data_IF_601174820258
#
_entry.id   IF_601174820258
#
_cell.length_a   1.000
_cell.length_b   1.000
_cell.length_c   1.000
_cell.angle_alpha   90.00
_cell.angle_beta   90.00
_cell.angle_gamma   90.00
#
_symmetry.space_group_name_H-M   'P 1'
#
loop_
_entity.id
_entity.type
_entity.pdbx_description
1 polymer ?
#
# COMPACT_ATOMS: atom_id res chain seq x y z
N UNK A 1 -29.99 17.15 -33.89
CA UNK A 1 -29.09 15.92 -33.75
C UNK A 1 -29.20 15.64 -32.13
N UNK A 2 -30.58 14.19 -31.76
CA UNK A 2 -29.62 13.79 -30.19
C UNK A 2 -28.45 13.40 -30.17
N UNK A 3 -27.84 13.05 -28.93
CA UNK A 3 -26.72 12.80 -28.48
C UNK A 3 -26.62 11.17 -28.99
N UNK A 4 -25.51 10.63 -29.27
CA UNK A 4 -25.44 9.12 -29.48
C UNK A 4 -25.74 8.56 -27.69
N UNK A 5 -25.99 7.36 -27.53
CA UNK A 5 -25.74 6.73 -26.62
C UNK A 5 -24.40 6.58 -25.97
N UNK A 6 -23.79 6.26 -26.61
CA UNK A 6 -21.97 6.73 -26.00
C UNK A 6 -22.05 7.98 -25.55
N UNK A 7 -22.57 8.94 -25.71
CA UNK A 7 -22.15 10.41 -25.63
C UNK A 7 -22.89 10.39 -24.47
N UNK A 8 -23.78 9.95 -24.64
CA UNK A 8 -25.16 10.43 -22.78
C UNK A 8 -23.96 9.70 -21.66
N UNK A 9 -23.61 8.29 -22.24
CA UNK A 9 -22.99 7.57 -21.34
C UNK A 9 -21.87 8.34 -20.97
N UNK A 10 -21.22 8.79 -21.81
CA UNK A 10 -19.61 9.84 -21.24
C UNK A 10 -20.35 10.88 -20.37
N UNK A 11 -21.27 11.72 -20.80
CA UNK A 11 -21.64 12.48 -19.96
C UNK A 11 -22.16 12.05 -18.65
N UNK A 12 -22.97 10.98 -18.58
CA UNK A 12 -23.36 10.54 -17.22
C UNK A 12 -22.34 10.05 -16.33
N UNK A 13 -21.02 9.68 -16.62
CA UNK A 13 -19.54 9.63 -15.98
C UNK A 13 -19.04 10.86 -15.73
N UNK A 14 -19.00 11.99 -16.44
CA UNK A 14 -18.36 12.84 -16.14
C UNK A 14 -19.31 13.90 -14.89
N UNK A 15 -20.36 13.78 -15.57
CA UNK A 15 -21.25 14.52 -14.08
C UNK A 15 -21.36 13.55 -13.00
N UNK A 16 -20.84 12.09 -12.74
CA UNK A 16 -20.73 11.30 -11.64
C UNK A 16 -19.36 12.05 -10.99
N UNK A 17 -18.62 12.37 -11.73
CA UNK A 17 -16.82 12.58 -10.89
C UNK A 17 -17.48 13.67 -10.30
N UNK A 18 -18.11 14.81 -11.28
CA UNK A 18 -18.62 16.40 -10.87
C UNK A 18 -19.35 16.40 -9.54
N UNK A 19 -20.15 15.47 -9.09
CA UNK A 19 -21.40 15.42 -8.10
C UNK A 19 -20.03 15.65 -6.77
N UNK A 20 -20.56 16.35 -6.07
CA UNK A 20 -20.15 16.77 -4.35
C UNK A 20 -20.73 15.32 -3.39
N UNK A 21 -19.55 14.42 -2.75
CA UNK A 21 -19.92 13.06 -1.87
C UNK A 21 -20.61 13.11 -1.14
N UNK A 22 -21.68 13.99 -1.08
CA UNK A 22 -23.00 14.29 -0.05
C UNK A 22 -24.05 14.05 -0.77
N UNK A 23 -23.96 13.80 -2.04
CA UNK A 23 -25.58 13.00 -3.38
C UNK A 23 -25.44 11.35 -2.66
N UNK A 24 -26.18 11.44 -2.62
CA UNK A 24 -26.92 9.83 -2.10
C UNK A 24 -26.58 9.03 -2.95
N UNK A 25 -26.19 7.74 -2.55
CA UNK A 25 -25.57 6.77 -3.43
C UNK A 25 -26.82 6.13 -3.99
N UNK A 26 -27.88 6.15 -3.58
CA UNK A 26 -29.07 5.33 -4.24
C UNK A 26 -29.56 5.18 -5.58
N UNK A 27 -28.61 6.00 -6.30
CA UNK A 27 -29.37 5.37 -7.66
C UNK A 27 -28.12 4.43 -8.42
N UNK A 28 -26.77 4.61 -8.35
CA UNK A 28 -25.47 4.24 -8.93
C UNK A 28 -25.15 2.96 -9.18
N UNK A 29 -25.92 2.06 -9.41
CA UNK A 29 -25.87 0.50 -9.92
C UNK A 29 -25.04 0.34 -11.45
N UNK A 30 -24.92 1.32 -11.83
CA UNK A 30 -24.64 1.34 -13.08
C UNK A 30 -23.07 0.92 -13.24
N UNK A 31 -22.38 1.34 -12.17
CA UNK A 31 -20.99 1.24 -11.97
C UNK A 31 -20.21 -0.19 -11.65
N UNK A 32 -21.57 -1.10 -11.22
CA UNK A 32 -20.97 -2.29 -11.11
C UNK A 32 -20.05 -2.87 -11.88
N UNK A 33 -19.75 -4.01 -11.13
CA UNK A 33 -18.61 -5.09 -12.18
C UNK A 33 -19.26 -5.70 -13.62
N UNK A 34 -20.81 -5.65 -13.74
CA UNK A 34 -21.51 -5.78 -14.47
C UNK A 34 -21.25 -5.12 -16.16
N UNK A 35 -20.82 -3.60 -15.99
CA UNK A 35 -20.62 -2.91 -16.84
C UNK A 35 -19.19 -3.10 -17.70
N UNK A 36 -18.41 -3.66 -16.56
CA UNK A 36 -17.18 -4.17 -17.87
C UNK A 36 -17.42 -5.18 -18.52
N UNK A 37 -18.21 -6.47 -17.91
CA UNK A 37 -18.25 -8.14 -18.76
C UNK A 37 -19.31 -7.60 -19.66
N UNK A 38 -19.89 -6.34 -19.74
CA UNK A 38 -20.76 -6.03 -21.30
C UNK A 38 -19.94 -5.86 -22.42
N UNK A 39 -18.34 -5.37 -22.15
CA UNK A 39 -17.09 -4.77 -23.07
C UNK A 39 -16.41 -5.98 -23.05
N UNK A 40 -16.64 -7.18 -22.75
CA UNK A 40 -15.91 -8.38 -22.65
C UNK A 40 -14.16 -8.18 -21.48
N UNK A 41 -14.31 -7.43 -20.82
CA UNK A 41 -13.47 -7.64 -20.46
C UNK A 41 -13.41 -7.83 -18.39
N UNK A 42 -12.43 -8.46 -17.94
CA UNK A 42 -12.18 -8.50 -16.55
C UNK A 42 -12.95 -7.79 -15.69
N UNK A 43 -13.80 -7.91 -14.35
CA UNK A 43 -14.49 -7.04 -13.72
C UNK A 43 -13.40 -6.21 -13.27
N UNK A 44 -13.70 -5.07 -13.50
CA UNK A 44 -12.91 -3.98 -12.63
C UNK A 44 -12.68 -3.85 -11.21
N UNK A 45 -11.85 -4.11 -10.47
CA UNK A 45 -11.84 -3.82 -8.11
C UNK A 45 -12.10 -2.68 -8.55
N UNK A 46 -12.64 -1.94 -6.95
CA UNK A 46 -12.57 -1.26 -6.50
C UNK A 46 -11.61 -0.92 -5.64
N UNK A 47 -10.53 0.57 -5.57
CA UNK A 47 -9.89 0.38 -4.95
C UNK A 47 -10.07 1.58 -3.92
N UNK A 48 -9.38 1.86 -2.57
CA UNK A 48 -9.31 3.02 -1.75
C UNK A 48 -8.44 3.84 -1.26
N UNK A 49 -7.90 4.70 -1.73
CA UNK A 49 -6.01 5.54 -1.17
C UNK A 49 -7.02 6.08 0.05
N UNK A 50 -6.54 5.83 1.23
CA UNK A 50 -6.12 6.56 2.47
C UNK A 50 -5.20 7.29 2.92
N UNK A 51 -5.14 8.89 2.81
CA UNK A 51 -3.91 9.78 2.97
C UNK A 51 -4.43 9.71 1.55
N UNK A 52 -5.01 10.09 0.40
CA UNK A 52 -4.99 10.83 -1.01
C UNK A 52 -4.28 12.12 -1.34
N UNK A 53 -4.29 12.89 -0.70
CA UNK A 53 -3.74 14.30 -0.48
C UNK A 53 -2.48 14.76 0.14
N UNK A 54 -1.98 13.82 0.65
CA UNK A 54 -0.76 13.59 1.05
C UNK A 54 0.35 13.53 -0.45
N UNK A 55 1.98 13.34 -0.10
CA UNK A 55 2.75 13.65 -1.33
C UNK A 55 2.76 12.47 -1.95
N UNK A 56 2.65 11.13 -1.04
CA UNK A 56 2.57 9.62 -1.78
C UNK A 56 1.67 9.34 -2.09
N UNK A 57 0.17 10.15 -1.69
CA UNK A 57 -1.29 9.85 -2.07
C UNK A 57 -1.14 10.34 -3.43
N UNK A 58 -1.38 11.48 -3.64
CA UNK A 58 -1.47 12.58 -4.77
C UNK A 58 -0.52 11.37 -5.87
N UNK A 59 0.70 10.62 -6.41
CA UNK A 59 1.05 10.89 -7.54
C UNK A 59 0.60 9.08 -7.14
N UNK A 60 0.03 8.20 -6.02
CA UNK A 60 -0.32 7.21 -6.24
C UNK A 60 -1.54 6.97 -6.11
N UNK A 61 -2.78 8.25 -6.44
CA UNK A 61 -3.88 8.36 -7.23
C UNK A 61 -3.84 8.36 -8.17
N UNK A 62 -3.10 9.43 -8.76
CA UNK A 62 -2.73 9.04 -10.53
C UNK A 62 -2.31 7.88 -11.28
N UNK A 63 -1.34 7.14 -10.26
CA UNK A 63 -0.80 5.87 -10.87
C UNK A 63 -1.77 5.03 -10.89
N UNK A 64 -2.82 4.67 -9.68
CA UNK A 64 -3.83 3.98 -9.59
C UNK A 64 -4.99 4.21 -10.30
N UNK A 65 -5.30 5.14 -11.11
CA UNK A 65 -6.09 5.83 -11.88
C UNK A 65 -5.94 5.11 -13.52
N UNK A 66 -4.32 5.12 -13.79
CA UNK A 66 -4.13 4.26 -14.86
C UNK A 66 -4.45 2.90 -14.45
N UNK A 67 -4.18 2.46 -13.80
CA UNK A 67 -4.32 0.76 -13.84
C UNK A 67 -5.50 0.34 -14.08
N UNK A 68 -5.49 -0.56 -15.47
CA UNK A 68 -6.91 -1.01 -15.95
C UNK A 68 -7.48 -2.10 -15.57
N UNK A 69 -7.09 -2.72 -14.47
CA UNK A 69 -7.78 -3.32 -13.61
C UNK A 69 -8.74 -2.61 -12.44
N UNK A 70 -8.26 -1.64 -12.12
CA UNK A 70 -8.93 -0.25 -10.85
C UNK A 70 -10.57 0.18 -12.52
N UNK A 71 -11.81 -0.29 -11.26
CA UNK A 71 -12.80 0.42 -12.22
C UNK A 71 -13.26 1.22 -11.34
N UNK A 72 -13.53 1.40 -9.70
CA UNK A 72 -13.64 2.38 -9.03
C UNK A 72 -12.47 3.15 -8.13
N UNK A 73 -11.87 4.19 -7.48
CA UNK A 73 -11.25 4.51 -7.07
C UNK A 73 -11.68 5.29 -5.95
N UNK A 74 -11.29 5.20 -4.73
CA UNK A 74 -11.97 5.87 -3.97
C UNK A 74 -10.58 6.56 -3.27
N UNK A 75 -10.92 8.01 -3.03
CA UNK A 75 -9.61 9.02 -2.58
C UNK A 75 -10.10 9.48 -1.19
N UNK A 76 -9.81 9.30 -0.47
CA UNK A 76 -9.85 9.63 1.08
C UNK A 76 -9.09 10.55 1.91
N UNK A 77 -9.17 11.45 2.39
CA UNK A 77 -8.52 12.35 3.09
C UNK A 77 -8.99 13.32 4.50
N UNK A 78 -8.55 13.61 5.41
CA UNK A 78 -8.59 14.63 6.35
C UNK A 78 -8.77 16.12 5.79
N UNK A 79 -7.79 16.54 4.51
CA UNK A 79 -7.55 17.36 4.07
C UNK A 79 -7.67 17.20 2.49
N UNK A 80 -8.47 18.07 1.55
CA UNK A 80 -7.50 18.22 0.04
C UNK A 80 -8.11 16.97 -0.69
N UNK A 81 -8.88 15.72 -0.46
CA UNK A 81 -9.24 15.04 -0.82
C UNK A 81 -10.30 15.40 -2.30
N UNK A 82 -11.04 16.46 -1.62
CA UNK A 82 -11.85 16.73 -3.02
C UNK A 82 -10.97 17.44 -4.60
N UNK A 83 -9.84 18.20 -3.67
CA UNK A 83 -9.68 18.94 -5.45
C UNK A 83 -8.47 17.97 -5.72
N UNK A 84 -7.69 16.85 -5.08
CA UNK A 84 -6.98 15.65 -5.56
C UNK A 84 -8.00 14.51 -6.76
N UNK A 85 -8.75 14.71 -6.09
CA UNK A 85 -10.09 13.97 -6.88
C UNK A 85 -10.71 15.00 -8.00
N UNK A 86 -10.75 15.79 -8.33
CA UNK A 86 -11.06 16.79 -9.07
C UNK A 86 -10.04 16.34 -10.13
N UNK A 87 -8.92 17.18 -10.37
CA UNK A 87 -7.63 17.03 -11.01
C UNK A 87 -7.74 15.39 -12.03
N UNK A 88 -7.40 14.45 -10.68
CA UNK A 88 -7.44 13.09 -11.37
C UNK A 88 -8.65 12.14 -12.13
N UNK A 89 -9.52 13.01 -12.00
CA UNK A 89 -10.95 12.74 -13.08
C UNK A 89 -10.96 13.15 -13.88
N UNK A 90 -9.89 14.32 -14.42
CA UNK A 90 -9.62 14.65 -15.45
C UNK A 90 -9.17 13.75 -16.83
N UNK A 91 -8.32 12.57 -16.22
CA UNK A 91 -7.84 11.32 -17.26
C UNK A 91 -8.52 10.89 -17.96
N UNK A 92 -8.46 10.17 -18.94
CA UNK A 92 -9.03 9.93 -19.56
C UNK A 92 -9.16 8.17 -19.93
N UNK A 93 -9.40 7.26 -18.11
CA UNK A 93 -8.81 6.21 -18.12
C UNK A 93 -10.14 5.90 -17.67
N UNK A 94 -10.37 4.48 -17.81
CA UNK A 94 -11.43 3.35 -17.27
C UNK A 94 -12.17 3.99 -16.28
N UNK A 95 -11.39 4.19 -15.23
CA UNK A 95 -11.54 4.19 -13.85
C UNK A 95 -12.38 5.15 -13.12
N UNK A 96 -13.48 4.72 -12.39
CA UNK A 96 -14.84 6.33 -11.87
C UNK A 96 -13.60 6.37 -10.54
N UNK A 97 -13.41 8.12 -10.25
CA UNK A 97 -13.07 8.33 -9.19
C UNK A 97 -14.02 9.01 -8.22
N UNK A 98 -14.13 8.45 -6.69
CA UNK A 98 -14.97 9.61 -6.00
C UNK A 98 -14.11 9.93 -5.10
N UNK A 99 -14.03 11.37 -4.48
CA UNK A 99 -13.44 12.20 -3.49
C UNK A 99 -14.56 12.34 -1.93
N UNK A 100 -13.38 11.90 -0.98
CA UNK A 100 -14.19 11.50 0.59
C UNK A 100 -13.32 12.16 1.88
N UNK A 101 -13.97 13.52 2.69
CA UNK A 101 -13.37 14.42 3.14
C UNK A 101 -13.72 13.92 4.59
N UNK A 102 -12.88 14.21 5.04
CA UNK A 102 -12.69 13.90 6.64
C UNK A 102 -13.40 12.78 7.80
N UNK A 103 -13.42 12.58 8.26
CA UNK A 103 -13.90 11.27 9.63
C UNK A 103 -15.68 11.39 8.98
N UNK A 104 -16.36 11.80 9.16
CA UNK A 104 -17.59 11.60 8.78
C UNK A 104 -17.91 10.95 7.18
N UNK A 105 -16.99 10.93 6.24
CA UNK A 105 -17.20 10.16 5.69
C UNK A 105 -16.35 8.94 4.97
N UNK A 106 -15.46 8.34 6.03
CA UNK A 106 -14.73 7.40 6.61
C UNK A 106 -15.43 5.62 5.55
N UNK A 107 -16.66 5.86 6.31
CA UNK A 107 -17.49 4.85 6.02
C UNK A 107 -17.65 4.68 4.45
N UNK A 108 -18.23 5.59 4.12
CA UNK A 108 -18.66 5.45 2.66
C UNK A 108 -17.06 5.54 1.83
N UNK A 109 -16.37 6.19 2.06
CA UNK A 109 -14.90 5.69 1.08
C UNK A 109 -14.41 4.16 1.42
N UNK A 110 -15.08 3.47 2.42
CA UNK A 110 -14.36 1.97 2.21
C UNK A 110 -15.74 0.74 2.17
N UNK A 111 -16.66 1.53 1.85
CA UNK A 111 -18.04 0.43 1.56
C UNK A 111 -17.18 0.10 0.39
N UNK A 112 -17.59 -1.79 0.77
CA UNK A 112 -17.49 -2.42 -0.46
C UNK A 112 -16.10 -2.45 -1.31
N UNK A 113 -15.17 -2.10 -1.04
CA UNK A 113 -14.04 -1.72 -1.40
C UNK A 113 -13.17 -3.62 -1.49
N UNK A 114 -12.08 -3.94 -2.69
CA UNK A 114 -11.44 -4.65 -2.56
C UNK A 114 -10.11 -4.52 -2.49
N UNK A 115 -9.66 -3.50 -2.15
CA UNK A 115 -7.93 -3.19 -1.77
C UNK A 115 -8.10 -1.58 -1.33
N UNK A 116 -7.98 -1.51 0.12
CA UNK A 116 -7.59 -0.23 0.66
C UNK A 116 -5.98 -0.13 0.62
N UNK A 117 -5.58 1.19 0.20
CA UNK A 117 -4.01 1.27 0.45
C UNK A 117 -4.01 2.72 1.51
N UNK A 118 -2.94 2.24 1.93
CA UNK A 118 -2.90 3.45 3.42
C UNK A 118 -1.69 3.83 3.46
N UNK A 119 -1.60 4.82 2.60
CA UNK A 119 -0.27 5.88 3.13
C UNK A 119 0.12 6.82 3.91
N UNK A 120 -1.31 7.23 4.35
CA UNK A 120 -2.02 7.76 5.63
C UNK A 120 -1.04 7.98 6.69
N UNK A 121 -0.42 9.46 7.12
CA UNK A 121 0.06 9.69 8.12
C UNK A 121 1.01 10.83 7.92
N UNK A 122 2.02 11.79 9.10
CA UNK A 122 2.62 12.56 9.19
C UNK A 122 4.03 12.14 9.02
N UNK A 123 4.47 13.00 8.12
CA UNK A 123 6.40 12.96 8.17
C UNK A 123 6.93 13.75 9.51
N UNK A 124 8.32 13.28 9.50
CA UNK A 124 8.49 13.99 10.79
C UNK A 124 9.25 15.31 10.79
N UNK A 125 8.33 16.15 11.22
CA UNK A 125 9.06 17.47 11.97
C UNK A 125 10.06 17.94 12.31
N UNK A 126 10.88 19.00 12.28
CA UNK A 126 11.87 19.62 12.69
C UNK A 126 11.09 19.55 14.40
N UNK A 127 12.08 19.23 15.86
CA UNK A 127 11.46 18.96 16.94
C UNK A 127 10.69 17.79 17.36
N UNK A 128 9.95 16.88 16.04
CA UNK A 128 9.45 15.96 16.67
C UNK A 128 10.49 14.54 17.26
N UNK A 129 9.86 14.03 18.44
CA UNK A 129 10.54 12.47 18.17
C UNK A 129 10.16 11.48 17.74
N UNK A 130 11.07 10.65 18.02
CA UNK A 130 10.30 9.08 16.93
C UNK A 130 9.17 8.81 17.72
N UNK A 131 8.96 8.75 19.04
CA UNK A 131 8.04 8.32 19.57
C UNK A 131 6.66 9.07 19.73
N UNK A 132 6.83 10.26 19.24
CA UNK A 132 6.00 11.60 19.00
C UNK A 132 4.81 11.23 17.65
N UNK A 133 6.33 11.08 16.58
CA UNK A 133 5.48 10.18 15.60
C UNK A 133 4.63 9.05 15.57
N UNK A 134 5.35 7.94 16.23
CA UNK A 134 4.99 7.03 16.51
C UNK A 134 3.31 6.78 16.92
N UNK A 135 3.25 7.71 18.35
CA UNK A 135 2.21 8.00 18.67
C UNK A 135 0.81 8.48 17.67
N UNK A 136 0.93 9.44 16.33
CA UNK A 136 0.57 10.20 15.47
C UNK A 136 0.20 8.66 15.17
N UNK A 137 0.76 8.53 14.35
CA UNK A 137 0.58 7.40 13.17
C UNK A 137 0.06 6.35 13.53
N UNK A 138 0.31 5.66 14.76
CA UNK A 138 -0.46 4.51 14.92
C UNK A 138 -1.72 5.06 15.79
N UNK A 139 -2.38 5.99 15.96
CA UNK A 139 -3.58 6.66 15.94
C UNK A 139 -4.15 7.11 14.57
N UNK A 140 -3.80 7.62 13.75
CA UNK A 140 -4.65 7.45 12.26
C UNK A 140 -4.31 6.12 11.84
N UNK A 141 -3.51 5.00 11.88
CA UNK A 141 -3.43 3.61 11.81
C UNK A 141 -4.91 3.02 12.47
N UNK A 142 -4.84 3.10 13.82
CA UNK A 142 -6.24 2.71 14.60
C UNK A 142 -7.58 3.16 13.81
N UNK A 143 -7.73 4.45 13.46
CA UNK A 143 -9.05 4.62 13.24
C UNK A 143 -9.02 4.43 12.06
N UNK A 144 -8.04 4.33 10.71
CA UNK A 144 -8.61 3.74 9.55
C UNK A 144 -8.85 2.17 9.76
N UNK A 145 -8.22 1.57 10.49
CA UNK A 145 -8.14 0.07 10.55
C UNK A 145 -9.78 -0.05 11.22
N UNK A 146 -10.45 0.43 12.34
CA UNK A 146 -11.59 0.36 12.86
C UNK A 146 -12.78 0.40 11.59
N UNK A 147 -12.35 1.25 10.64
CA UNK A 147 -13.44 2.10 9.25
C UNK A 147 -13.29 0.51 8.69
N UNK A 148 -11.54 0.25 7.87
CA UNK A 148 -12.20 -1.27 7.60
C UNK A 148 -12.86 -2.13 7.80
N UNK A 149 -12.34 -2.61 9.26
CA UNK A 149 -13.32 -3.55 9.77
C UNK A 149 -14.35 -3.68 9.83
N UNK A 150 -14.89 -2.13 10.02
CA UNK A 150 -16.63 -2.12 9.83
C UNK A 150 -16.95 -2.49 8.23
N UNK A 151 -16.71 -1.72 7.05
CA UNK A 151 -16.91 -1.38 6.22
C UNK A 151 -16.74 -2.07 5.24
N UNK A 152 -15.52 -3.11 4.92
CA UNK A 152 -14.93 -3.76 3.80
C UNK A 152 -13.98 -4.90 4.75
N UNK A 153 -14.27 -5.69 5.31
CA UNK A 153 -13.57 -6.52 5.93
C UNK A 153 -12.77 -7.73 5.22
N UNK A 154 -13.36 -7.89 4.08
CA UNK A 154 -12.61 -8.65 3.16
C UNK A 154 -11.79 -8.13 2.40
N UNK A 155 -11.71 -6.74 2.38
CA UNK A 155 -11.00 -6.15 1.46
C UNK A 155 -9.18 -6.64 2.09
N UNK A 156 -8.11 -6.66 0.55
CA UNK A 156 -7.14 -6.53 1.25
C UNK A 156 -6.10 -5.23 1.37
N UNK A 157 -5.40 -4.88 2.21
CA UNK A 157 -5.35 -3.91 3.02
C UNK A 157 -3.67 -3.71 3.09
N UNK A 158 -2.92 -2.38 1.89
CA UNK A 158 -1.98 -2.43 1.79
C UNK A 158 -1.42 -1.01 2.90
N UNK A 159 -0.80 -1.48 3.52
CA UNK A 159 -0.18 -0.48 4.95
C UNK A 159 1.41 -0.24 4.23
N UNK A 160 1.18 1.31 4.21
CA UNK A 160 2.62 1.79 4.20
C UNK A 160 2.81 2.78 4.74
N UNK A 161 2.16 3.17 5.78
CA UNK A 161 2.03 4.55 7.08
C UNK A 161 3.67 3.58 8.06
N UNK A 162 4.09 4.82 8.06
CA UNK A 162 5.64 4.51 9.30
C UNK A 162 5.30 4.72 10.60
N UNK A 163 5.98 3.80 11.29
CA UNK A 163 6.82 2.85 10.98
C UNK A 163 6.10 1.38 10.47
N UNK A 164 6.34 0.89 9.43
CA UNK A 164 5.19 -0.49 8.95
C UNK A 164 5.53 -1.55 9.98
N UNK A 165 7.03 -2.11 10.82
CA UNK A 165 7.04 -3.11 11.42
C UNK A 165 6.14 -2.91 12.51
N UNK A 166 5.67 -1.27 13.03
CA UNK A 166 4.66 -1.51 14.29
C UNK A 166 3.44 -0.80 13.34
N UNK A 167 3.20 -0.87 12.49
CA UNK A 167 1.87 -0.01 12.11
C UNK A 167 1.05 -1.62 11.86
N UNK A 168 1.79 -2.46 11.05
CA UNK A 168 1.25 -3.76 10.71
C UNK A 168 0.55 -4.31 11.82
N UNK A 169 1.68 -4.90 12.82
CA UNK A 169 0.71 -5.15 14.28
C UNK A 169 -0.50 -4.60 15.00
N UNK A 170 -0.36 -2.73 14.71
CA UNK A 170 -1.61 -2.31 15.25
C UNK A 170 -2.44 -2.50 14.51
N UNK A 171 -2.82 -2.40 13.00
CA UNK A 171 -3.83 -3.14 12.39
C UNK A 171 -4.27 -4.36 12.78
N UNK A 172 -3.34 -5.63 12.99
CA UNK A 172 -3.52 -6.81 13.09
C UNK A 172 -4.02 -6.83 14.39
N UNK A 173 -4.00 -6.26 15.67
CA UNK A 173 -4.84 -6.09 16.99
C UNK A 173 -6.24 -5.41 16.65
N UNK A 174 -6.12 -4.41 16.06
CA UNK A 174 -7.23 -4.07 16.15
C UNK A 174 -8.59 -4.63 15.20
N UNK A 175 -7.88 -5.12 14.01
CA UNK A 175 -8.70 -6.41 13.23
C UNK A 175 -9.38 -7.48 14.51
N UNK A 176 -8.43 -8.38 15.33
CA UNK A 176 -8.47 -9.34 16.79
C UNK A 176 -9.68 -8.39 17.04
N UNK A 177 -9.87 -7.01 17.80
CA UNK A 177 -10.37 -6.63 18.62
C UNK A 177 -12.00 -6.46 18.31
N UNK A 178 -11.81 -6.40 16.36
CA UNK A 178 -13.45 -5.91 15.75
C UNK A 178 -14.33 -7.38 15.65
N UNK A 179 -14.13 -7.78 16.63
CA UNK A 179 -15.10 -9.27 16.33
C UNK A 179 -14.52 -10.47 15.33
N UNK A 180 -13.27 -10.69 15.52
CA UNK A 180 -13.15 -11.45 14.07
C UNK A 180 -13.07 -11.54 12.65
N UNK A 181 -12.78 -10.39 12.26
CA UNK A 181 -12.72 -9.90 11.04
C UNK A 181 -11.15 -10.40 10.80
N UNK A 182 -9.74 -10.59 11.39
CA UNK A 182 -8.90 -10.38 10.97
C UNK A 182 -8.18 -11.76 10.39
N UNK A 183 -8.24 -11.76 9.08
CA UNK A 183 -7.57 -12.36 8.46
C UNK A 183 -6.09 -12.12 7.96
N UNK A 184 -5.21 -12.70 8.56
CA UNK A 184 -4.03 -12.79 8.12
C UNK A 184 -3.17 -12.65 6.75
N UNK A 185 -4.20 -13.31 6.53
CA UNK A 185 -3.69 -13.29 4.71
C UNK A 185 -4.15 -11.58 3.52
N UNK A 186 -4.49 -11.07 4.77
CA UNK A 186 -5.29 -10.24 4.00
C UNK A 186 -4.50 -8.65 4.53
N UNK A 187 -3.89 -8.92 5.31
CA UNK A 187 -2.63 -7.59 5.89
C UNK A 187 -1.54 -7.65 5.27
N UNK A 188 -0.91 -6.81 4.74
CA UNK A 188 0.36 -6.85 4.25
C UNK A 188 0.83 -5.29 3.94
N UNK A 189 2.05 -5.57 4.96
CA UNK A 189 3.11 -4.04 4.58
C UNK A 189 3.63 -4.27 3.51
N UNK A 190 3.91 -3.13 3.21
CA UNK A 190 4.36 -2.57 2.05
C UNK A 190 5.85 -2.63 1.96
N UNK A 191 6.72 -3.10 1.60
CA UNK A 191 8.15 -2.87 2.05
C UNK A 191 8.61 -2.88 0.41
N UNK A 192 8.19 -2.93 -0.92
CA UNK A 192 8.34 -2.96 -2.13
C UNK A 192 9.31 -1.58 -2.63
N UNK A 193 9.71 -0.55 -1.33
CA UNK A 193 10.21 0.49 -2.22
C UNK A 193 11.60 0.51 -1.62
N UNK A 194 12.04 -1.04 -0.57
CA UNK A 194 13.21 -1.35 -0.22
C UNK A 194 13.68 -2.52 -1.78
N UNK A 195 12.90 -3.30 -1.94
CA UNK A 195 12.87 -3.92 -3.47
C UNK A 195 13.08 -3.23 -4.61
N UNK A 196 12.48 -2.16 -4.95
CA UNK A 196 12.66 -1.40 -5.75
C UNK A 196 14.18 -0.69 -5.82
N UNK A 197 14.49 0.07 -4.85
CA UNK A 197 15.68 0.49 -4.58
C UNK A 197 17.25 -0.78 -4.88
N UNK A 198 16.91 -1.91 -4.66
CA UNK A 198 18.01 -2.77 -4.58
C UNK A 198 17.79 -3.66 -5.90
N UNK A 199 17.05 -3.28 -6.74
CA UNK A 199 17.03 -3.35 -8.46
C UNK A 199 17.96 -2.89 -9.04
N UNK A 200 17.25 -0.96 -8.46
CA UNK A 200 17.96 0.04 -9.49
C UNK A 200 19.27 0.12 -8.72
N UNK A 201 19.63 0.03 -7.78
CA UNK A 201 21.35 -0.01 -7.26
C UNK A 201 21.82 -1.35 -8.03
N UNK A 202 21.63 -2.13 -8.34
CA UNK A 202 22.07 -2.89 -9.02
C UNK A 202 22.63 -2.75 -10.81
N UNK A 203 22.36 -1.28 -10.89
CA UNK A 203 23.44 -0.83 -12.18
C UNK A 203 24.27 -0.40 -12.28
N UNK A 204 24.77 -0.31 -10.73
CA UNK A 204 26.42 0.14 -10.33
C UNK A 204 27.01 -1.77 -10.74
N UNK A 205 26.59 -2.67 -11.18
CA UNK A 205 27.10 -3.81 -11.77
C UNK A 205 26.63 -3.84 -13.02
N UNK A 206 26.12 -2.70 -13.61
CA UNK A 206 25.82 -3.28 -14.93
C UNK A 206 24.85 -4.02 -15.68
N UNK A 207 23.97 -4.15 -14.57
CA UNK A 207 23.12 -5.13 -14.29
C UNK A 207 21.38 -4.16 -15.36
N UNK A 208 20.58 -4.39 -15.82
CA UNK A 208 19.18 -4.17 -16.20
C UNK A 208 18.19 -4.11 -14.27
N UNK A 209 17.83 -3.03 -13.77
CA UNK A 209 17.05 -2.62 -12.67
C UNK A 209 15.62 -3.62 -13.53
N UNK A 210 14.89 -4.18 -14.24
CA UNK A 210 14.28 -4.09 -14.74
C UNK A 210 14.07 -5.99 -15.33
N UNK A 211 15.49 -6.58 -15.08
CA UNK A 211 15.57 -8.43 -15.29
C UNK A 211 16.04 -8.70 -13.64
N UNK A 212 15.89 -7.56 -12.70
CA UNK A 212 16.51 -8.18 -11.80
C UNK A 212 15.74 -8.33 -10.46
N UNK A 213 15.75 -9.47 -10.37
CA UNK A 213 14.97 -9.75 -8.62
C UNK A 213 15.50 -9.33 -7.75
N UNK A 214 16.12 -8.87 -6.77
CA UNK A 214 16.47 -8.63 -5.68
C UNK A 214 15.55 -8.90 -4.20
N UNK A 215 15.19 -10.25 -3.25
CA UNK A 215 14.38 -9.99 -2.19
C UNK A 215 14.86 -9.18 -1.02
N UNK A 216 14.18 -8.17 -0.37
CA UNK A 216 14.40 -7.82 0.05
C UNK A 216 13.47 -8.55 2.23
N UNK A 217 13.98 -9.13 3.00
CA UNK A 217 13.42 -9.31 3.91
C UNK A 217 13.62 -9.01 5.27
N UNK A 218 12.66 -9.31 6.10
CA UNK A 218 13.08 -8.86 7.77
C UNK A 218 11.99 -8.13 8.05
N UNK A 219 12.40 -7.12 7.44
CA UNK A 219 11.26 -5.34 7.38
C UNK A 219 12.28 -4.78 6.46
N UNK A 220 11.43 -2.92 7.46
CA UNK A 220 12.53 -2.45 6.47
C UNK A 220 14.26 -2.07 6.30
N UNK A 221 14.58 -3.02 5.32
CA UNK A 221 16.38 -2.36 5.28
C UNK A 221 16.69 -4.28 5.65
N UNK A 222 16.38 -5.24 5.73
CA UNK A 222 16.75 -6.16 5.98
C UNK A 222 18.16 -6.99 4.13
N UNK A 223 18.84 -6.82 3.73
CA UNK A 223 18.99 -7.51 2.38
C UNK A 223 19.53 -8.69 2.20
N UNK A 224 19.14 -9.34 1.43
CA UNK A 224 19.88 -10.89 0.82
C UNK A 224 20.40 -10.14 -0.43
N UNK A 225 21.87 -9.98 -0.21
CA UNK A 225 22.53 -9.94 -1.84
C UNK A 225 23.83 -10.60 -1.66
N UNK A 226 23.91 -11.54 -2.81
CA UNK A 226 25.55 -12.05 -2.65
C UNK A 226 25.91 -11.52 -4.11
N UNK A 227 26.73 -10.46 -3.51
CA UNK A 227 27.66 -9.75 -4.71
C UNK A 227 29.20 -9.85 -3.81
N UNK A 228 30.28 -10.34 -3.73
CA UNK A 228 30.94 -10.46 -3.21
C UNK A 228 31.76 -9.42 -2.83
N UNK A 229 32.46 -8.44 -3.16
CA UNK A 229 33.07 -7.13 -2.83
C UNK A 229 32.09 -6.00 -2.98
N UNK A 230 31.17 -5.58 -3.57
CA UNK A 230 30.08 -4.84 -3.33
C UNK A 230 29.08 -4.48 -2.67
N UNK A 231 29.28 -5.95 -1.69
CA UNK A 231 27.99 -6.29 -1.00
C UNK A 231 27.70 -5.13 0.03
N UNK A 232 28.72 -5.05 1.03
CA UNK A 232 28.21 -3.81 2.11
C UNK A 232 27.99 -2.81 1.70
N UNK A 233 28.80 -2.46 0.26
CA UNK A 233 28.50 -1.10 -0.27
C UNK A 233 26.59 -0.73 -0.32
N UNK A 234 26.35 -1.74 -0.96
CA UNK A 234 25.36 -1.47 -1.67
C UNK A 234 23.48 -1.93 -0.68
N UNK A 235 24.41 -2.50 0.13
CA UNK A 235 23.27 -2.97 1.97
C UNK A 235 23.20 -1.58 2.42
N UNK A 236 24.31 -0.75 2.47
CA UNK A 236 24.22 0.31 2.74
C UNK A 236 23.79 1.29 2.23
N UNK A 237 23.80 1.54 1.15
CA UNK A 237 23.45 2.28 0.24
C UNK A 237 21.25 2.07 0.24
N UNK A 238 21.45 0.76 -0.13
CA UNK A 238 19.76 0.51 -0.25
C UNK A 238 19.29 0.73 1.53
N UNK A 239 19.58 0.46 2.49
CA UNK A 239 19.32 0.75 3.98
C UNK A 239 19.20 2.12 4.27
N UNK A 240 20.25 2.79 3.40
CA UNK A 240 20.24 4.67 3.87
C UNK A 240 19.20 5.42 2.75
N UNK A 241 18.85 4.48 1.24
CA UNK A 241 18.57 5.59 0.80
C UNK A 241 17.27 6.35 0.63
N UNK A 242 17.03 6.15 2.34
CA UNK A 242 15.68 6.97 2.53
C UNK A 242 15.93 8.46 2.88
N UNK A 243 17.43 8.36 3.49
CA UNK A 243 18.35 9.63 4.21
C UNK A 243 18.76 9.88 2.96
N UNK A 244 19.31 9.21 2.23
CA UNK A 244 19.45 10.63 0.92
C UNK A 244 18.55 11.38 0.47
N UNK A 245 17.29 10.65 -0.12
CA UNK A 245 16.59 11.80 -1.00
C UNK A 245 15.97 12.62 0.62
N UNK A 246 16.18 12.67 2.18
CA UNK A 246 15.62 13.28 3.08
C UNK A 246 16.85 14.48 2.80
N UNK A 247 18.15 14.23 2.96
CA UNK A 247 18.99 15.06 2.67
C UNK A 247 18.96 16.10 1.36
N UNK A 248 18.57 15.34 0.32
CA UNK A 248 18.87 15.87 -1.07
C UNK A 248 17.30 17.14 -1.14
N UNK A 249 16.61 16.50 -0.27
CA UNK A 249 15.27 17.32 0.07
C UNK A 249 15.88 18.16 0.99
N UNK A 250 16.33 19.08 1.80
CA UNK A 250 16.93 19.80 2.40
C UNK A 250 15.68 19.48 3.98
N UNK A 251 15.62 18.29 3.91
CA UNK A 251 14.57 17.79 5.10
C UNK A 251 13.45 18.80 4.66
N UNK A 252 12.79 18.94 3.28
CA UNK A 252 11.19 19.17 3.19
C UNK A 252 10.37 17.76 3.04
N UNK A 253 10.87 16.81 3.22
CA UNK A 253 10.12 15.35 3.23
C UNK A 253 10.91 14.30 2.82
N UNK A 254 10.40 13.01 3.05
CA UNK A 254 11.36 11.95 2.30
C UNK A 254 10.76 11.16 1.14
N UNK A 255 10.81 10.35 0.10
CA UNK A 255 10.25 9.48 -0.68
C UNK A 255 9.17 9.67 -0.80
N UNK A 256 8.93 10.58 -1.53
CA UNK A 256 7.00 10.31 -2.01
C UNK A 256 6.50 9.98 -3.76
N UNK A 257 7.55 10.23 -4.55
CA UNK A 257 7.51 9.87 -6.05
C UNK A 257 7.75 8.16 -6.12
N UNK A 258 8.96 7.66 -5.67
CA UNK A 258 9.40 6.46 -5.69
C UNK A 258 8.64 5.93 -4.80
N UNK A 259 8.06 5.97 -3.85
CA UNK A 259 7.29 5.29 -2.60
C UNK A 259 5.88 4.84 -3.28
N UNK A 260 4.90 6.08 -4.18
CA UNK A 260 4.22 6.15 -5.01
C UNK A 260 4.12 4.83 -6.39
N UNK A 261 5.00 5.29 -6.75
CA UNK A 261 5.69 3.97 -7.66
C UNK A 261 5.73 2.33 -7.06
N UNK A 262 6.35 2.18 -6.15
CA UNK A 262 6.76 0.92 -5.28
C UNK A 262 5.31 0.43 -5.10
N UNK A 263 4.24 1.50 -4.42
CA UNK A 263 2.90 0.77 -3.80
C UNK A 263 2.29 0.79 -5.39
N UNK A 264 2.05 1.36 -6.26
CA UNK A 264 1.13 0.83 -7.28
C UNK A 264 1.43 -0.73 -7.95
N UNK A 265 3.07 -0.75 -7.99
CA UNK A 265 3.50 -1.99 -8.59
C UNK A 265 3.40 -3.26 -7.21
N UNK A 266 3.08 -3.13 -6.16
CA UNK A 266 2.52 -3.99 -4.94
C UNK A 266 1.27 -3.67 -5.18
N UNK A 267 0.14 -2.47 -5.39
CA UNK A 267 -0.95 -3.03 -5.51
C UNK A 267 -1.53 -3.82 -6.61
N UNK A 268 -0.63 -3.96 -8.08
CA UNK A 268 -1.00 -4.07 -9.20
C UNK A 268 -0.92 -5.32 -8.90
N UNK A 269 0.18 -5.82 -8.04
CA UNK A 269 0.36 -7.79 -7.84
C UNK A 269 -1.21 -8.14 -7.04
N UNK A 270 -1.30 -7.48 -5.90
CA UNK A 270 -2.26 -8.01 -5.06
C UNK A 270 -3.74 -7.70 -6.19
N UNK A 271 -3.94 -6.65 -7.20
CA UNK A 271 -5.16 -7.03 -7.75
C UNK A 271 -5.30 -8.27 -9.00
N UNK A 272 -4.00 -8.65 -9.51
CA UNK A 272 -3.78 -9.30 -10.27
C UNK A 272 -4.13 -10.96 -9.23
N UNK A 273 -3.59 -11.06 -8.33
CA UNK A 273 -3.48 -12.11 -7.09
C UNK A 273 -5.05 -12.45 -7.35
N UNK A 274 -5.93 -11.12 -6.58
CA UNK A 274 -7.34 -10.84 -6.99
C UNK A 274 -8.18 -11.52 -7.85
N UNK A 275 -7.88 -10.87 -9.29
CA UNK A 275 -7.94 -11.18 -10.35
C UNK A 275 -7.96 -13.33 -10.88
N UNK A 276 -6.76 -13.77 -9.77
CA UNK A 276 -6.40 -15.03 -9.95
C UNK A 276 -5.56 -15.00 -10.72
N UNK A 277 -4.56 -14.66 -11.02
CA UNK A 277 -3.00 -14.82 -12.17
C UNK A 277 -2.38 -15.46 -10.93
N UNK A 278 -1.62 -16.65 -12.00
CA UNK A 278 -0.81 -17.23 -11.46
C UNK A 278 0.38 -16.96 -11.41
N UNK A 279 1.79 -17.43 -10.27
CA UNK A 279 2.96 -17.42 -9.97
C UNK A 279 2.77 -15.62 -9.48
N UNK A 280 1.97 -14.66 -8.71
CA UNK A 280 2.08 -13.54 -8.21
C UNK A 280 3.09 -13.73 -7.06
N UNK A 281 4.30 -13.25 -7.17
CA UNK A 281 5.17 -13.21 -5.96
C UNK A 281 6.15 -12.00 -5.49
N UNK A 282 5.80 -11.30 -4.82
CA UNK A 282 6.68 -10.06 -3.95
C UNK A 282 6.89 -10.16 -2.54
N UNK A 283 7.44 -9.36 -2.09
CA UNK A 283 8.13 -9.12 -1.01
C UNK A 283 6.98 -8.79 0.09
N UNK A 284 7.02 -8.88 0.74
CA UNK A 284 5.77 -8.11 1.93
C UNK A 284 6.19 -8.40 3.62
N UNK A 285 5.87 -7.50 3.99
CA UNK A 285 5.54 -7.43 5.47
C UNK A 285 4.48 -8.49 6.39
N UNK A 286 4.60 -9.49 6.30
CA UNK A 286 2.96 -10.01 7.13
C UNK A 286 3.05 -11.22 8.03
N UNK A 287 1.94 -11.25 8.65
CA UNK A 287 1.91 -12.30 9.51
C UNK A 287 2.64 -13.76 9.20
N UNK A 288 3.66 -14.35 9.42
CA UNK A 288 4.76 -15.49 9.53
C UNK A 288 5.31 -16.18 10.15
N UNK A 289 5.68 -17.75 9.82
CA UNK A 289 6.34 -18.47 10.59
C UNK A 289 7.80 -18.51 10.04
N UNK A 290 8.28 -17.88 9.13
CA UNK A 290 9.50 -17.96 8.38
C UNK A 290 10.80 -18.04 9.69
N UNK A 291 10.32 -17.59 10.73
CA UNK A 291 11.16 -16.59 11.53
C UNK A 291 9.76 -17.37 13.41
N UNK A 292 10.79 -17.08 14.44
CA UNK A 292 9.84 -17.37 16.01
C UNK A 292 9.34 -15.84 15.79
N UNK A 293 9.19 -14.55 15.11
CA UNK A 293 8.84 -13.49 15.82
C UNK A 293 7.18 -13.51 14.38
N UNK A 294 6.34 -12.74 14.95
CA UNK A 294 4.83 -13.01 14.39
C UNK A 294 4.77 -12.41 13.31
N UNK A 295 5.41 -11.36 12.95
CA UNK A 295 5.45 -10.81 11.27
C UNK A 295 6.86 -10.79 11.03
N UNK A 296 7.25 -10.74 9.41
CA UNK A 296 8.21 -10.62 9.01
C UNK A 296 8.23 -10.11 7.41
N UNK A 297 8.89 -9.98 6.69
CA UNK A 297 9.17 -9.76 5.29
C UNK A 297 10.11 -10.43 4.43
N UNK A 298 9.37 -11.57 3.78
CA UNK A 298 9.87 -12.47 2.53
C UNK A 298 8.90 -12.72 1.46
N UNK A 299 9.10 -13.33 0.67
CA UNK A 299 8.94 -13.40 -0.63
C UNK A 299 7.29 -14.18 -0.22
N UNK A 300 6.39 -13.79 -0.79
CA UNK A 300 4.74 -13.80 -0.87
C UNK A 300 4.21 -14.68 -2.02
N UNK A 301 3.57 -15.13 -2.17
CA UNK A 301 2.48 -15.50 -3.00
C UNK A 301 1.17 -15.25 -2.61
N UNK A 302 0.88 -13.95 -3.72
CA UNK A 302 -0.20 -13.61 -3.93
C UNK A 302 -1.21 -14.14 -4.64
N UNK A 303 -2.59 -14.37 -3.95
CA UNK A 303 -3.67 -15.24 -4.57
C UNK A 303 -4.82 -14.01 -4.78
N UNK A 304 -5.78 -15.28 -4.39
CA UNK A 304 -7.41 -14.47 -4.43
C UNK A 304 -7.54 -14.05 -3.08
N UNK A 305 -7.12 -15.00 -1.84
CA UNK A 305 -7.25 -14.48 -0.49
C UNK A 305 -6.42 -13.82 0.07
N UNK A 306 -5.37 -13.29 -0.84
CA UNK A 306 -4.43 -12.37 -0.27
C UNK A 306 -2.78 -12.99 -0.48
N UNK A 307 -1.83 -13.07 0.37
CA UNK A 307 -0.88 -13.71 1.18
C UNK A 307 -1.11 -15.15 0.93
N UNK A 308 -1.11 -16.20 0.52
CA UNK A 308 -1.21 -17.16 0.46
C UNK A 308 0.00 -18.43 0.56
N UNK A 309 1.16 -18.01 0.50
CA UNK A 309 2.17 -19.13 0.71
C UNK A 309 2.94 -17.78 1.11
N UNK A 310 3.84 -18.03 2.33
CA UNK A 310 4.89 -17.26 2.46
C UNK A 310 6.24 -18.39 2.65
N UNK A 311 7.02 -17.96 1.89
CA UNK A 311 8.52 -18.89 1.29
C UNK A 311 9.34 -18.85 2.71
N UNK A 312 10.20 -19.51 2.40
CA UNK A 312 11.28 -19.50 2.93
C UNK A 312 12.46 -18.94 2.55
N UNK A 313 13.48 -18.58 3.37
CA UNK A 313 14.37 -17.63 3.05
C UNK A 313 15.48 -18.52 2.14
N UNK A 314 15.51 -19.63 2.13
CA UNK A 314 16.33 -20.67 1.52
C UNK A 314 18.23 -20.73 2.69
N UNK A 315 19.07 -20.96 2.09
CA UNK A 315 20.20 -21.10 3.04
C UNK A 315 20.59 -19.93 2.89
N UNK A 316 21.28 -19.02 3.53
CA UNK A 316 22.04 -17.75 4.31
C UNK A 316 23.29 -18.23 3.98
N UNK A 317 24.60 -17.42 3.71
CA UNK A 317 25.74 -17.02 3.90
C UNK A 317 26.29 -16.18 5.57
N UNK A 318 27.20 -16.00 5.76
CA UNK A 318 27.84 -15.70 7.32
C UNK A 318 26.96 -14.44 7.01
N UNK A 319 27.48 -13.25 6.47
CA UNK A 319 27.14 -12.12 6.32
C UNK A 319 25.26 -11.86 6.68
N UNK A 320 24.68 -12.17 5.75
CA UNK A 320 23.30 -12.20 5.51
C UNK A 320 22.44 -12.70 7.16
N UNK A 321 23.07 -14.19 7.81
CA UNK A 321 23.00 -14.33 8.79
C UNK A 321 23.19 -13.63 10.04
N UNK A 322 24.14 -12.99 9.81
CA UNK A 322 24.77 -11.64 10.82
C UNK A 322 23.70 -10.75 10.99
N UNK A 323 23.03 -10.25 10.19
CA UNK A 323 22.38 -9.18 9.25
C UNK A 323 20.81 -9.65 9.66
N UNK A 324 20.60 -11.13 9.45
CA UNK A 324 19.20 -11.51 9.87
C UNK A 324 18.96 -10.92 10.98
N UNK A 325 20.15 -11.73 12.14
CA UNK A 325 19.68 -11.68 13.28
C UNK A 325 20.02 -10.29 14.21
N UNK A 326 20.31 -9.43 13.50
CA UNK A 326 20.44 -8.04 14.35
C UNK A 326 19.13 -7.02 13.58
N UNK A 327 18.33 -7.34 12.05
CA UNK A 327 17.08 -6.99 11.93
C UNK A 327 15.83 -8.04 13.08
N UNK A 328 16.12 -9.17 13.41
CA UNK A 328 15.24 -9.79 13.96
C UNK A 328 15.31 -8.81 15.06
N UNK A 329 16.23 -8.16 16.13
CA UNK A 329 16.20 -7.79 17.23
C UNK A 329 15.30 -6.39 17.14
N UNK A 330 15.51 -5.34 16.20
CA UNK A 330 15.11 -4.62 16.15
C UNK A 330 13.35 -4.41 15.80
N UNK A 331 13.37 -5.63 14.99
CA UNK A 331 11.64 -5.53 14.69
C UNK A 331 11.08 -6.71 15.67
N UNK A 332 11.77 -7.89 16.59
CA UNK A 332 10.69 -7.82 17.65
C UNK A 332 10.53 -6.39 18.65
N UNK A 333 11.70 -5.53 18.98
CA UNK A 333 11.07 -4.50 19.38
C UNK A 333 10.06 -3.50 18.90
N UNK A 334 10.14 -3.17 17.39
CA UNK A 334 8.69 -2.35 16.51
C UNK A 334 7.36 -3.48 16.41
N UNK A 335 7.15 -4.48 16.69
CA UNK A 335 6.45 -5.40 16.47
C UNK A 335 5.49 -4.95 18.36
N UNK A 336 6.48 -5.61 19.25
CA UNK A 336 6.08 -5.37 20.74
C UNK A 336 5.31 -4.03 21.29
N UNK A 337 6.28 -2.83 20.55
CA UNK A 337 5.47 -1.42 20.59
C UNK A 337 4.25 -0.98 20.08
N UNK A 338 3.81 -2.00 18.54
CA UNK A 338 2.93 -1.85 18.10
C UNK A 338 1.29 -2.62 18.35
N UNK A 339 1.77 -4.09 18.98
CA UNK A 339 0.96 -4.49 20.04
C UNK A 339 0.53 -4.20 21.14
N UNK A 340 1.83 -3.41 21.85
CA UNK A 340 0.86 -2.64 23.23
C UNK A 340 0.36 -1.00 22.74
N UNK A 341 0.47 -0.73 22.24
CA UNK A 341 -0.32 0.58 21.64
C UNK A 341 -1.59 0.26 21.82
N UNK A 342 -2.33 -1.12 21.16
CA UNK A 342 -3.68 -1.11 21.04
C UNK A 342 -3.88 -1.88 22.30
N UNK A 343 -3.15 -2.80 23.05
CA UNK A 343 -3.84 -3.40 24.70
C UNK A 343 -3.77 -2.83 25.93
N UNK A 344 -3.36 -1.69 25.65
CA UNK A 344 -2.93 -0.63 26.90
C UNK A 344 -5.02 0.21 26.38
#
# INVERSE_FOLDING_TARGET
>A
MQPSVEANQRIARISAHLQPSNLQMEGNSSLRRADCRAKGGAPGFKVAILGAAGGIGQPLSMLMKMNPLVSVLHLYDVVNSPGVTADVSHMDTGAVVRGFLGQPQLENALTGMDLVIIPAGVPRKPGMTRDDLFNINAGIVRTLCEGISKCCPNAIVNLISNPVNSTVPIAAEVFKKAGGTYDPKRLLGVTMLDVVRANTFCEVLGLDPREVDVPVVGGKASLLIDFAEETEYLTNRIQNGGTEVVEAKAGAGSATLSMAYAAVKFADACLRGLRGDAGVVECAFVASQVTELPFFASKVRIGRNGAEEVYQLGPLNEYERAGMEKAKKELAASIQKGVSFIRK
#
